data_IF_090945703783
#
_entry.id   IF_090945703783
#
_cell.length_a   1.000
_cell.length_b   1.000
_cell.length_c   1.000
_cell.angle_alpha   90.00
_cell.angle_beta   90.00
_cell.angle_gamma   90.00
#
_symmetry.space_group_name_H-M   'P 1'
#
loop_
_entity.id
_entity.type
_entity.pdbx_description
1 polymer ?
#
# COMPACT_ATOMS: atom_id res chain seq x y z
N UNK A 1 12.80 4.89 -1.10
CA UNK A 1 12.76 3.81 -1.83
C UNK A 1 11.52 2.92 -2.13
N UNK A 2 11.35 2.56 -3.34
CA UNK A 2 10.22 1.50 -3.34
C UNK A 2 10.44 0.15 -3.15
N UNK A 3 9.20 -0.74 -2.59
CA UNK A 3 9.23 -2.07 -2.45
C UNK A 3 10.49 -2.95 -3.65
N UNK A 4 10.22 -2.55 -4.68
CA UNK A 4 10.93 -3.59 -6.00
C UNK A 4 12.53 -3.20 -5.68
N UNK A 5 12.95 -1.72 -5.98
CA UNK A 5 14.02 -1.12 -5.40
C UNK A 5 15.00 -1.95 -4.16
N UNK A 6 13.89 -1.98 -2.91
CA UNK A 6 14.41 -2.54 -1.82
C UNK A 6 14.33 -3.69 -2.04
N UNK A 7 13.38 -5.07 -2.74
CA UNK A 7 13.73 -6.54 -2.59
C UNK A 7 14.86 -6.39 -3.41
N UNK A 8 15.12 -5.80 -4.71
CA UNK A 8 16.41 -6.08 -5.26
C UNK A 8 17.60 -5.30 -4.46
N UNK A 9 17.73 -4.58 -3.76
CA UNK A 9 19.15 -4.18 -2.90
C UNK A 9 19.08 -5.67 -2.17
N UNK A 10 18.18 -5.80 -1.36
CA UNK A 10 18.69 -7.09 -0.80
C UNK A 10 18.87 -8.61 -0.88
N UNK A 11 18.61 -8.34 -2.32
CA UNK A 11 18.89 -9.65 -3.36
C UNK A 11 20.42 -9.92 -3.67
N UNK A 12 20.91 -8.60 -3.39
CA UNK A 12 22.76 -8.03 -3.23
C UNK A 12 23.51 -8.42 -2.31
N UNK A 13 22.25 -8.56 -1.13
CA UNK A 13 22.75 -8.31 0.67
C UNK A 13 23.43 -6.68 0.85
N UNK A 14 22.61 -5.99 0.10
CA UNK A 14 23.20 -4.83 0.54
C UNK A 14 22.54 -4.14 1.46
N UNK A 15 22.22 -5.02 2.44
CA UNK A 15 21.76 -4.39 3.92
C UNK A 15 21.50 -5.81 4.89
N UNK A 16 20.61 -5.69 5.86
CA UNK A 16 20.74 -7.08 7.25
C UNK A 16 19.45 -7.11 7.17
N UNK A 17 17.85 -6.25 7.03
CA UNK A 17 16.99 -6.18 7.04
C UNK A 17 16.09 -5.92 6.18
N UNK A 18 15.21 -6.60 5.45
CA UNK A 18 13.76 -6.44 4.48
C UNK A 18 12.44 -5.64 5.07
N UNK A 19 12.25 -4.15 4.88
CA UNK A 19 10.83 -4.28 4.98
C UNK A 19 10.58 -3.75 4.08
N UNK A 20 8.84 -4.28 3.68
CA UNK A 20 8.34 -4.06 2.82
C UNK A 20 6.80 -4.16 2.41
N UNK A 21 6.27 -3.68 1.62
CA UNK A 21 4.53 -4.53 1.48
C UNK A 21 4.16 -5.01 0.56
N UNK A 22 4.55 -5.88 -0.10
CA UNK A 22 4.34 -6.71 -0.91
C UNK A 22 4.43 -8.57 -0.50
N UNK A 23 3.68 -8.70 -0.10
CA UNK A 23 3.57 -10.34 0.56
C UNK A 23 3.97 -11.40 -0.31
N UNK A 24 3.44 -11.26 -1.54
CA UNK A 24 3.97 -12.18 -2.62
C UNK A 24 4.94 -12.03 -3.09
N UNK A 25 6.08 -11.27 -3.26
CA UNK A 25 7.28 -10.70 -3.44
C UNK A 25 8.04 -10.97 -2.15
N UNK A 26 7.55 -10.82 -0.80
CA UNK A 26 8.35 -11.13 0.26
C UNK A 26 8.51 -12.80 0.50
N UNK A 27 7.08 -13.67 0.43
CA UNK A 27 7.21 -15.22 0.29
C UNK A 27 8.47 -15.34 -0.72
N UNK A 28 8.44 -15.21 -2.33
CA UNK A 28 9.31 -15.54 -3.00
C UNK A 28 10.40 -15.21 -2.94
N UNK A 29 11.03 -13.98 -2.38
CA UNK A 29 12.08 -13.78 -1.34
C UNK A 29 12.61 -14.87 -0.37
N UNK A 30 11.87 -15.08 0.08
CA UNK A 30 12.12 -16.15 1.13
C UNK A 30 12.74 -17.26 0.54
N UNK A 31 11.32 -18.14 -0.60
CA UNK A 31 11.63 -18.76 -1.01
C UNK A 31 12.65 -19.30 -1.83
N UNK A 32 12.94 -18.46 -2.56
CA UNK A 32 14.26 -18.23 -3.51
C UNK A 32 15.65 -18.07 -2.26
N UNK A 33 15.20 -18.82 -1.14
CA UNK A 33 16.73 -18.35 -0.40
C UNK A 33 17.29 -17.38 0.15
N UNK A 34 16.80 -16.37 -0.25
CA UNK A 34 17.83 -14.61 -0.03
C UNK A 34 17.17 -14.58 1.36
N UNK A 35 15.84 -14.26 1.84
CA UNK A 35 15.98 -14.50 3.21
C UNK A 35 15.81 -15.49 4.16
N UNK A 36 15.66 -15.29 5.68
CA UNK A 36 15.07 -16.76 6.36
C UNK A 36 13.49 -16.62 6.55
N UNK A 37 13.17 -16.07 7.27
CA UNK A 37 11.67 -16.19 7.06
C UNK A 37 10.85 -14.69 7.02
N UNK A 38 9.73 -14.37 6.68
CA UNK A 38 8.66 -13.61 7.06
C UNK A 38 8.29 -13.71 8.19
N UNK A 39 8.38 -12.11 8.78
CA UNK A 39 7.47 -11.78 9.85
C UNK A 39 6.06 -11.06 9.48
N UNK A 40 5.09 -10.95 9.72
CA UNK A 40 4.36 -9.95 9.88
C UNK A 40 4.71 -8.51 11.24
N UNK A 41 4.76 -7.39 10.57
CA UNK A 41 5.31 -6.50 11.53
C UNK A 41 4.00 -5.41 11.44
N UNK A 42 3.71 -5.12 10.56
CA UNK A 42 2.51 -4.04 11.01
C UNK A 42 1.27 -3.73 9.35
N UNK A 43 0.37 -3.13 9.42
CA UNK A 43 -0.66 -2.70 8.55
C UNK A 43 -0.89 -1.50 8.23
N UNK A 44 -0.87 -0.91 7.05
CA UNK A 44 -1.65 0.73 7.26
C UNK A 44 -3.14 -0.16 6.21
N UNK A 45 -4.06 0.83 6.13
CA UNK A 45 -5.17 0.73 4.71
C UNK A 45 -4.57 1.49 3.53
N UNK A 46 -5.67 0.81 2.47
CA UNK A 46 -5.32 1.47 1.23
C UNK A 46 -7.39 2.39 1.53
N UNK A 47 -7.45 2.99 0.99
CA UNK A 47 -8.32 3.91 0.69
C UNK A 47 -9.04 4.57 -0.79
N UNK A 48 -10.09 4.56 -0.60
CA UNK A 48 -10.54 5.04 -2.14
C UNK A 48 -11.01 6.49 -1.78
N UNK A 49 -10.51 7.70 -2.09
CA UNK A 49 -10.51 9.32 -2.20
C UNK A 49 -11.63 9.56 -3.48
N UNK A 50 -12.59 10.48 -3.23
CA UNK A 50 -13.35 10.81 -4.16
C UNK A 50 -14.32 11.96 -3.95
N UNK A 51 -14.81 12.65 -4.85
CA UNK A 51 -15.49 14.11 -4.90
C UNK A 51 -16.42 13.99 -3.73
N UNK A 52 -16.27 15.19 -2.74
CA UNK A 52 -17.12 14.85 -1.79
C UNK A 52 -18.72 14.85 -2.18
N UNK A 53 -19.77 15.17 -3.49
CA UNK A 53 -20.82 14.45 -3.59
C UNK A 53 -21.08 13.17 -4.24
N UNK A 54 -19.54 12.64 -4.14
CA UNK A 54 -20.00 10.81 -4.32
C UNK A 54 -21.11 10.62 -5.24
N UNK A 55 -20.76 11.07 -7.03
CA UNK A 55 -21.62 10.82 -7.74
C UNK A 55 -21.89 9.08 -8.28
N UNK A 56 -20.88 8.61 -7.71
CA UNK A 56 -20.88 7.14 -8.18
C UNK A 56 -21.58 6.59 -6.96
N UNK A 57 -21.84 7.44 -5.62
CA UNK A 57 -22.70 6.75 -4.82
C UNK A 57 -21.90 5.45 -4.21
N UNK A 58 -20.95 5.38 -3.93
CA UNK A 58 -19.97 4.65 -3.51
C UNK A 58 -19.46 4.61 -2.07
N UNK A 59 -19.67 5.76 -1.32
CA UNK A 59 -19.79 6.01 0.13
C UNK A 59 -20.77 4.99 1.01
N UNK A 60 -21.66 4.62 0.29
CA UNK A 60 -22.91 3.81 1.01
C UNK A 60 -22.60 2.24 0.87
N UNK A 61 -21.50 2.00 0.23
CA UNK A 61 -21.35 -0.02 -0.11
C UNK A 61 -19.94 0.16 1.11
N UNK A 62 -20.47 -1.63 1.06
CA UNK A 62 -19.50 -1.49 2.30
C UNK A 62 -18.25 -3.04 1.31
N UNK A 63 -18.49 -3.59 0.08
CA UNK A 63 -18.38 -4.38 -0.73
C UNK A 63 -17.31 -3.69 -1.65
N UNK A 64 -16.06 -4.01 -1.84
CA UNK A 64 -15.13 -2.96 -2.21
C UNK A 64 -15.23 -3.57 -3.89
N UNK A 65 -15.61 -4.70 -4.01
CA UNK A 65 -16.23 -5.43 -5.41
C UNK A 65 -17.46 -4.18 -6.33
N UNK A 66 -17.80 -4.09 -5.41
CA UNK A 66 -18.90 -3.25 -5.80
C UNK A 66 -18.68 -1.85 -5.96
N UNK A 67 -18.15 -1.18 -5.52
CA UNK A 67 -17.58 0.11 -5.16
C UNK A 67 -17.12 0.06 -6.58
N UNK A 68 -16.00 -1.32 -6.95
CA UNK A 68 -15.01 -0.67 -8.46
C UNK A 68 -15.94 -0.99 -9.13
N UNK A 69 -17.08 -1.56 -9.14
CA UNK A 69 -17.95 -1.45 -10.45
C UNK A 69 -19.02 0.07 -10.35
N UNK A 70 -19.65 0.52 -9.21
CA UNK A 70 -20.51 1.33 -9.69
C UNK A 70 -19.08 2.74 -9.65
N UNK A 71 -18.26 2.80 -9.71
CA UNK A 71 -17.03 3.56 -10.36
C UNK A 71 -16.68 3.60 -11.65
N UNK A 72 -16.83 1.76 -12.31
CA UNK A 72 -16.21 1.58 -13.45
C UNK A 72 -17.41 2.14 -14.41
N UNK A 73 -18.77 1.63 -14.24
CA UNK A 73 -19.90 2.19 -14.89
C UNK A 73 -20.62 3.12 -14.35
N UNK A 74 -20.42 4.49 -14.04
CA UNK A 74 -20.20 6.11 -13.43
C UNK A 74 -19.42 6.33 -15.03
N UNK A 75 -20.14 8.08 -14.53
CA UNK A 75 -19.76 8.76 -15.93
C UNK A 75 -18.36 9.43 -15.10
N UNK A 76 -17.67 8.94 -13.99
CA UNK A 76 -16.88 9.96 -13.32
C UNK A 76 -14.98 9.09 -13.76
N UNK A 77 -13.87 10.12 -14.16
CA UNK A 77 -12.86 9.22 -13.64
C UNK A 77 -12.50 9.23 -12.55
N UNK A 78 -11.69 7.69 -13.25
CA UNK A 78 -10.26 7.17 -12.14
C UNK A 78 -8.90 7.47 -12.41
N UNK A 79 -8.43 8.01 -11.30
CA UNK A 79 -6.93 8.69 -11.46
C UNK A 79 -6.26 7.28 -10.63
N UNK A 80 -5.12 6.64 -11.94
CA UNK A 80 -4.28 5.68 -11.40
C UNK A 80 -2.66 6.06 -11.49
N UNK A 81 -2.13 5.98 -10.31
CA UNK A 81 -0.84 6.03 -10.27
C UNK A 81 -0.01 5.47 -11.56
N UNK A 82 -0.25 4.19 -11.69
CA UNK A 82 0.25 3.53 -13.33
C UNK A 82 1.69 3.22 -13.46
N UNK A 83 2.63 3.28 -12.35
CA UNK A 83 3.98 3.60 -11.78
C UNK A 83 4.71 2.24 -11.27
N UNK A 84 3.70 1.04 -11.58
CA UNK A 84 4.37 -0.44 -10.97
C UNK A 84 4.62 -0.46 -9.03
N UNK A 85 4.60 0.59 -8.34
CA UNK A 85 4.22 0.58 -7.34
C UNK A 85 2.90 -0.14 -6.57
N UNK A 86 3.38 -0.49 -4.96
CA UNK A 86 2.43 -1.22 -4.20
C UNK A 86 1.21 -0.80 -3.93
N UNK A 87 1.01 0.37 -4.64
CA UNK A 87 -0.45 1.00 -4.68
C UNK A 87 -1.16 0.71 -5.80
N UNK A 88 -0.47 1.17 -7.14
CA UNK A 88 -0.83 0.81 -8.34
C UNK A 88 -1.40 -0.98 -8.47
N UNK A 89 -0.19 -2.08 -8.23
CA UNK A 89 -0.36 -3.12 -7.38
C UNK A 89 -1.47 -3.54 -6.91
N UNK A 90 -2.14 -2.90 -5.92
CA UNK A 90 -3.04 -3.13 -5.31
C UNK A 90 -4.68 -2.63 -6.01
N UNK A 91 -4.30 -1.38 -6.71
CA UNK A 91 -5.74 -0.96 -7.82
C UNK A 91 -5.70 -1.90 -9.09
N UNK A 92 -4.62 -2.58 -9.66
CA UNK A 92 -5.12 -3.51 -10.71
C UNK A 92 -5.57 -4.92 -9.89
N UNK A 93 -5.37 -5.32 -8.38
CA UNK A 93 -5.85 -6.82 -8.05
C UNK A 93 -7.37 -6.27 -7.53
N UNK A 94 -7.97 -4.98 -7.04
CA UNK A 94 -8.94 -4.65 -6.84
C UNK A 94 -10.09 -4.51 -8.63
N UNK A 95 -9.45 -4.10 -9.74
CA UNK A 95 -9.79 -4.23 -10.63
C UNK A 95 -10.04 -5.78 -10.93
N UNK A 96 -9.10 -6.53 -10.92
CA UNK A 96 -9.57 -8.16 -11.07
C UNK A 96 -10.30 -8.99 -10.28
N UNK A 97 -10.60 -8.05 -8.97
CA UNK A 97 -11.43 -8.42 -8.20
C UNK A 97 -13.07 -8.65 -8.61
N UNK A 98 -13.25 -7.08 -9.20
CA UNK A 98 -15.05 -7.03 -9.45
C UNK A 98 -14.74 -7.69 -11.10
N UNK A 99 -14.26 -7.80 -11.57
CA UNK A 99 -14.11 -8.73 -12.68
C UNK A 99 -14.24 -7.29 -14.20
N UNK A 100 -13.43 -6.35 -14.09
CA UNK A 100 -13.30 -5.06 -14.54
C UNK A 100 -11.85 -5.02 -15.26
N UNK A 101 -12.25 -4.68 -16.77
CA UNK A 101 -11.36 -4.52 -17.52
C UNK A 101 -11.06 -3.21 -17.88
N UNK A 102 -10.08 -2.54 -17.69
CA UNK A 102 -9.71 -1.66 -18.09
C UNK A 102 -9.50 -0.94 -19.24
N UNK A 103 -9.24 -1.58 -20.47
CA UNK A 103 -8.12 -2.01 -21.49
C UNK A 103 -8.81 -0.01 -22.60
N UNK A 104 -9.64 0.02 -22.70
CA UNK A 104 -10.79 0.57 -23.44
C UNK A 104 -11.42 1.29 -22.49
N UNK A 105 -11.12 1.96 -21.07
CA UNK A 105 -11.95 2.98 -20.52
C UNK A 105 -11.81 3.90 -20.64
N UNK A 106 -11.88 5.18 -21.40
CA UNK A 106 -11.23 6.58 -21.54
C UNK A 106 -11.51 7.53 -19.92
N UNK A 107 -12.02 7.25 -19.26
CA UNK A 107 -11.97 7.60 -18.12
C UNK A 107 -11.15 7.28 -16.77
N UNK A 108 -10.29 5.98 -17.76
CA UNK A 108 -9.48 5.94 -16.65
C UNK A 108 -7.98 6.43 -17.00
N UNK A 109 -7.20 7.71 -16.00
CA UNK A 109 -6.19 7.92 -16.65
C UNK A 109 -4.87 8.04 -15.50
N UNK A 110 -3.95 7.18 -16.35
CA UNK A 110 -2.62 6.80 -16.08
C UNK A 110 -1.87 7.96 -16.04
N UNK A 111 -1.66 8.17 -14.89
CA UNK A 111 -0.60 9.12 -14.18
C UNK A 111 1.04 8.95 -14.02
N UNK A 112 1.71 7.63 -14.39
CA UNK A 112 2.98 7.63 -14.11
C UNK A 112 3.78 8.24 -12.87
N UNK A 113 3.10 8.38 -12.14
CA UNK A 113 3.49 9.36 -11.23
C UNK A 113 3.81 9.28 -9.50
N UNK A 114 4.28 9.63 -8.57
CA UNK A 114 3.85 9.61 -7.20
C UNK A 114 2.23 9.51 -6.70
N UNK A 115 2.38 8.80 -5.69
CA UNK A 115 0.42 8.78 -4.59
C UNK A 115 0.57 10.51 -4.72
N UNK A 116 1.61 11.13 -4.45
CA UNK A 116 0.75 12.59 -4.30
C UNK A 116 1.04 13.34 -4.88
N UNK A 117 1.35 13.21 -6.17
CA UNK A 117 1.00 13.66 -7.92
C UNK A 117 -0.59 13.29 -8.01
N UNK A 118 -0.72 12.04 -8.04
CA UNK A 118 -2.04 11.56 -8.84
C UNK A 118 -2.82 12.26 -7.50
N UNK A 119 -2.94 12.14 -6.81
CA UNK A 119 -4.00 12.97 -5.48
C UNK A 119 -4.01 14.67 -5.99
N UNK A 120 -2.84 14.98 -6.48
CA UNK A 120 -3.19 16.27 -6.91
C UNK A 120 -4.50 16.19 -8.26
N UNK A 121 -3.52 15.70 -9.05
CA UNK A 121 -4.44 15.12 -10.56
C UNK A 121 -5.68 15.12 -10.37
N UNK A 122 -5.96 13.80 -9.19
CA UNK A 122 -7.23 13.62 -8.70
C UNK A 122 -8.09 14.67 -8.38
N UNK A 123 -7.73 15.45 -7.71
CA UNK A 123 -8.40 16.78 -6.98
C UNK A 123 -8.52 17.63 -8.09
N UNK A 124 -7.34 18.06 -8.69
CA UNK A 124 -8.12 19.08 -9.93
C UNK A 124 -8.74 18.86 -11.13
N UNK A 125 -9.03 17.35 -11.10
CA UNK A 125 -10.25 16.74 -12.32
C UNK A 125 -11.44 16.25 -11.24
N UNK A 126 -11.36 16.57 -9.73
CA UNK A 126 -12.63 16.15 -9.14
C UNK A 126 -13.18 14.69 -9.26
N UNK A 127 -12.16 13.54 -9.08
CA UNK A 127 -11.62 12.73 -9.76
C UNK A 127 -11.67 11.36 -8.44
N UNK A 128 -11.90 10.12 -8.94
CA UNK A 128 -11.95 9.01 -8.04
C UNK A 128 -10.37 8.59 -7.78
N UNK A 129 -9.44 7.88 -7.00
CA UNK A 129 -8.40 7.01 -6.97
C UNK A 129 -8.42 6.54 -5.34
N UNK A 130 -7.51 5.20 -5.57
CA UNK A 130 -6.63 4.41 -4.41
C UNK A 130 -5.67 5.54 -4.04
N UNK A 131 -5.51 5.54 -2.68
CA UNK A 131 -4.18 6.00 -1.77
C UNK A 131 -4.31 5.43 -0.66
N UNK A 132 -2.58 5.06 -0.54
CA UNK A 132 -2.61 4.62 1.44
C UNK A 132 -3.20 5.90 2.06
N UNK A 133 -3.57 5.68 2.83
CA UNK A 133 -4.39 6.61 4.62
C UNK A 133 -3.28 7.36 4.91
N UNK A 134 -1.65 6.93 4.64
CA UNK A 134 -0.81 7.61 5.38
C UNK A 134 -0.40 9.12 4.15
N UNK A 135 -0.36 8.51 2.79
CA UNK A 135 -0.15 9.90 2.01
C UNK A 135 -1.36 10.97 2.20
N UNK A 136 -2.51 10.42 2.06
CA UNK A 136 -3.94 11.12 2.05
C UNK A 136 -3.50 12.00 3.18
N UNK A 137 -3.51 11.36 4.39
CA UNK A 137 -3.17 12.37 5.70
C UNK A 137 -1.95 13.43 5.46
N UNK A 138 -1.22 13.28 5.05
CA UNK A 138 -0.06 13.98 4.69
C UNK A 138 -0.37 15.13 3.68
N UNK A 139 -1.30 15.17 2.66
CA UNK A 139 -1.68 15.77 1.38
C UNK A 139 -2.69 16.99 1.97
N UNK A 140 -1.93 17.54 1.65
CA UNK A 140 -2.60 19.11 1.79
C UNK A 140 -3.63 19.56 0.86
N UNK A 141 -3.38 19.08 -0.56
CA UNK A 141 -4.48 20.04 -1.34
C UNK A 141 -5.45 19.10 -1.87
N UNK A 142 -6.18 18.83 -0.82
CA UNK A 142 -7.11 18.04 -0.50
C UNK A 142 -8.77 18.29 -1.39
N UNK A 143 -8.94 19.80 -1.87
CA UNK A 143 -10.19 20.73 -1.65
C UNK A 143 -11.37 20.17 -1.93
N UNK A 144 -11.98 19.03 -2.75
CA UNK A 144 -13.21 18.76 -2.80
C UNK A 144 -12.93 17.17 -2.80
N UNK A 145 -11.91 16.99 -2.45
CA UNK A 145 -11.90 15.12 -2.13
C UNK A 145 -12.31 15.13 -0.59
N UNK A 146 -12.71 13.93 -0.49
CA UNK A 146 -12.97 13.14 0.64
C UNK A 146 -12.59 11.57 0.57
N UNK A 147 -11.97 11.07 1.76
CA UNK A 147 -12.06 9.54 1.64
C UNK A 147 -13.95 8.99 1.97
N UNK A 148 -13.75 8.24 0.76
CA UNK A 148 -15.56 7.79 0.50
C UNK A 148 -15.54 6.57 0.80
N UNK A 149 -14.57 5.51 1.18
CA UNK A 149 -14.11 4.28 1.63
C UNK A 149 -12.90 4.01 2.45
N UNK A 150 -12.98 3.32 3.82
CA UNK A 150 -12.16 2.43 3.95
C UNK A 150 -12.08 1.58 5.01
N UNK A 151 -11.80 0.62 4.95
CA UNK A 151 -11.84 -0.80 5.74
C UNK A 151 -12.28 -2.14 4.84
N UNK A 152 -12.22 -3.17 5.18
CA UNK A 152 -12.04 -4.64 4.37
C UNK A 152 -10.56 -5.01 4.46
N UNK A 153 -10.91 -6.68 4.43
CA UNK A 153 -9.56 -7.08 4.67
C UNK A 153 -8.55 -6.82 2.83
N UNK A 154 -9.33 -6.70 1.91
CA UNK A 154 -8.75 -6.47 0.62
C UNK A 154 -8.17 -4.64 0.55
N UNK A 155 -8.28 -3.90 1.42
CA UNK A 155 -7.92 -2.47 1.79
C UNK A 155 -6.63 -2.93 2.71
N UNK A 156 -6.37 -3.63 2.95
CA UNK A 156 -5.14 -4.32 4.21
C UNK A 156 -4.06 -3.79 3.34
N UNK A 157 -2.70 -3.24 3.69
CA UNK A 157 -1.34 -2.74 3.22
C UNK A 157 -0.20 -3.04 4.30
N UNK A 158 -0.23 -4.63 4.22
CA UNK A 158 0.23 -5.55 5.13
C UNK A 158 1.79 -5.08 5.03
N UNK A 159 2.62 -4.79 6.16
CA UNK A 159 4.09 -4.88 5.91
C UNK A 159 4.98 -6.32 6.68
N UNK A 160 5.73 -6.60 5.90
CA UNK A 160 6.51 -7.84 6.40
C UNK A 160 8.10 -7.58 6.87
N UNK A 161 8.83 -8.18 7.12
CA UNK A 161 10.16 -7.80 8.19
C UNK A 161 10.43 -9.24 7.75
N UNK A 162 12.23 -8.93 7.36
CA UNK A 162 13.06 -10.42 6.90
C UNK A 162 14.35 -10.08 6.92
N UNK A 163 14.58 -11.05 7.85
CA UNK A 163 15.75 -11.32 8.13
C UNK A 163 16.96 -11.51 6.69
N UNK A 164 17.72 -10.73 6.13
CA UNK A 164 18.92 -11.14 5.04
C UNK A 164 19.41 -12.83 5.89
N UNK A 165 19.45 -14.15 4.40
CA UNK A 165 19.96 -15.03 4.99
C UNK A 165 21.89 -14.92 4.72
N UNK A 166 22.06 -15.27 5.87
CA UNK A 166 23.71 -15.20 6.65
C UNK A 166 24.05 -16.14 5.57
N UNK A 167 23.73 -17.63 5.08
CA UNK A 167 24.19 -18.60 4.59
C UNK A 167 24.62 -18.05 3.30
N UNK A 168 23.73 -17.12 2.75
CA UNK A 168 24.13 -16.84 1.01
C UNK A 168 25.21 -15.56 1.28
N UNK A 169 24.96 -14.84 2.27
CA UNK A 169 25.37 -13.49 2.47
C UNK A 169 26.02 -13.06 3.92
N UNK A 170 27.28 -13.81 3.77
CA UNK A 170 28.35 -13.95 5.02
C UNK A 170 28.54 -13.16 6.07
N UNK A 171 28.30 -11.86 5.11
CA UNK A 171 28.69 -10.10 5.89
C UNK A 171 27.56 -9.68 6.59
N UNK A 172 26.73 -9.83 6.43
CA UNK A 172 25.08 -9.58 7.44
C UNK A 172 25.11 -10.00 8.64
N UNK A 173 24.46 -8.70 9.42
CA UNK A 173 24.68 -8.69 10.73
C UNK A 173 22.98 -9.58 11.23
N UNK A 174 22.96 -11.03 11.10
CA UNK A 174 22.29 -11.48 11.16
C UNK A 174 21.78 -11.40 12.50
N UNK A 175 22.30 -12.26 13.37
CA UNK A 175 21.91 -11.97 15.15
C UNK A 175 21.64 -10.64 15.49
N UNK A 176 21.97 -9.36 15.33
CA UNK A 176 21.71 -8.08 15.60
C UNK A 176 19.86 -7.88 14.72
N UNK A 177 20.03 -8.51 13.31
CA UNK A 177 18.19 -8.40 12.81
C UNK A 177 17.74 -9.14 13.53
N UNK A 178 18.06 -10.20 13.81
CA UNK A 178 16.57 -10.68 15.01
C UNK A 178 16.34 -10.42 16.06
N UNK A 179 17.14 -9.84 16.89
CA UNK A 179 17.34 -8.97 18.15
C UNK A 179 16.46 -7.59 17.70
N UNK A 180 16.73 -6.98 16.22
CA UNK A 180 15.99 -5.97 16.06
C UNK A 180 14.44 -6.16 15.56
N UNK A 181 14.37 -7.77 14.51
CA UNK A 181 12.97 -8.09 14.55
C UNK A 181 12.11 -8.44 15.77
N UNK A 182 12.41 -9.15 16.89
CA UNK A 182 11.94 -9.91 18.25
C UNK A 182 11.55 -8.24 18.42
N UNK A 183 12.08 -7.21 18.91
CA UNK A 183 11.94 -5.67 19.52
C UNK A 183 10.76 -5.43 18.86
N UNK A 184 10.69 -5.42 17.34
CA UNK A 184 9.92 -4.92 16.99
C UNK A 184 8.31 -5.58 17.16
N UNK A 185 8.36 -7.04 17.05
CA UNK A 185 7.19 -7.37 16.74
C UNK A 185 6.96 -8.39 18.25
N UNK A 186 7.48 -8.15 18.81
CA UNK A 186 7.01 -8.58 20.56
C UNK A 186 7.31 -7.45 21.59
N UNK A 187 8.11 -6.91 21.51
CA UNK A 187 8.70 -5.19 22.38
C UNK A 187 8.27 -4.24 22.47
N UNK A 188 8.52 -3.62 22.79
CA UNK A 188 8.91 -2.05 23.28
C UNK A 188 8.48 -1.46 21.67
N UNK A 189 8.98 -2.24 20.56
CA UNK A 189 9.27 -1.54 19.48
C UNK A 189 7.33 -1.74 18.78
N UNK A 190 6.47 -2.66 19.24
CA UNK A 190 5.01 -3.09 18.90
C UNK A 190 4.61 -1.66 19.89
N UNK A 191 5.14 -1.37 20.63
CA UNK A 191 4.48 -0.19 21.23
C UNK A 191 5.08 1.17 20.29
N UNK A 192 5.62 1.43 20.18
CA UNK A 192 5.98 2.44 19.19
C UNK A 192 5.45 2.53 17.75
N UNK A 193 5.08 1.43 17.14
CA UNK A 193 4.43 1.29 16.00
C UNK A 193 2.76 1.83 16.14
N UNK A 194 2.75 0.84 17.53
CA UNK A 194 0.69 1.12 18.10
C UNK A 194 0.72 2.70 18.60
N UNK A 195 1.61 3.53 18.88
CA UNK A 195 1.47 4.73 19.59
C UNK A 195 1.36 5.91 18.64
N UNK A 196 2.14 5.36 17.48
CA UNK A 196 2.98 6.20 16.38
C UNK A 196 1.71 6.97 15.51
N UNK A 197 1.46 8.46 15.87
CA UNK A 197 0.51 9.00 14.93
C UNK A 197 1.31 10.19 14.19
N UNK A 198 -0.21 11.09 13.31
CA UNK A 198 0.52 11.55 12.65
C UNK A 198 -0.71 12.17 12.10
N UNK A 199 -0.45 13.80 12.77
CA UNK A 199 -1.83 14.89 12.88
C UNK A 199 -3.08 14.36 13.67
N UNK A 200 -2.26 13.41 14.78
CA UNK A 200 -3.81 12.69 15.65
C UNK A 200 -3.80 11.91 14.94
N UNK A 201 -3.96 11.49 13.73
CA UNK A 201 -4.66 9.80 13.60
C UNK A 201 -3.75 8.92 13.76
N UNK A 202 -3.96 8.00 13.82
CA UNK A 202 -3.38 6.49 14.36
C UNK A 202 -3.17 6.19 12.95
N UNK A 203 -2.24 5.67 12.05
CA UNK A 203 -1.51 5.30 11.04
C UNK A 203 -1.40 3.68 11.08
N UNK A 204 -0.62 2.73 11.74
CA UNK A 204 -0.11 1.96 11.91
C UNK A 204 -0.65 0.67 12.40
N UNK A 205 -0.93 -0.21 12.43
CA UNK A 205 -1.52 -1.31 13.60
C UNK A 205 -0.99 -2.76 13.65
N UNK A 206 -0.79 -3.20 14.42
CA UNK A 206 -0.19 -4.70 14.84
C UNK A 206 -0.96 -5.61 15.05
N UNK A 207 -0.84 -6.99 14.49
CA UNK A 207 -1.70 -8.05 14.94
C UNK A 207 -1.14 -8.47 16.26
#
# INVERSE_FOLDING_TARGET
MGTGNAISNAKRGDGDVLMVHSKKDELKFVSDGFGVKRYELMYNNFIIVGPKEDPAKISQETDIKNIMKKISHSNQKFISRDDKSGTHIKENDLWKLANINLFDNRKYIKTGTSMANTLNVASEMNAYTLSDKGTWIAFKNKNNLKILFEGGEEMHNEYGIIAINPQKFPHVEYDKSKEFIEWLITGAGKDVINNFTYNGEKLFFTN
#
